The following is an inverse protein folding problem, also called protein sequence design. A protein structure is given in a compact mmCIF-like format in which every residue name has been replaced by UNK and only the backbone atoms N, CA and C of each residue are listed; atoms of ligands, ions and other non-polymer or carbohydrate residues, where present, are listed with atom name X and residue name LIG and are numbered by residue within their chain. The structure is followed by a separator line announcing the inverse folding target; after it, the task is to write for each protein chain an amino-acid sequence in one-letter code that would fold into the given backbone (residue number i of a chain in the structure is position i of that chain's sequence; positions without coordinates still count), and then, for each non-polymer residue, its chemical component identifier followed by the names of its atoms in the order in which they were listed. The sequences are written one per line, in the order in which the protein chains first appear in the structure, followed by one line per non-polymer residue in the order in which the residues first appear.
data_IF_980759008531
#
_entry.id   IF_980759008531
#
_cell.length_a   1.000
_cell.length_b   1.000
_cell.length_c   1.000
_cell.angle_alpha   90.00
_cell.angle_beta   90.00
_cell.angle_gamma   90.00
#
_symmetry.space_group_name_H-M   'P 1'
#
loop_
_entity.id
_entity.type
_entity.pdbx_description
1 polymer ?
#
# COMPACT_ATOMS: atom_id res chain seq x y z
N UNK A 1 28.26 38.44 23.05
CA UNK A 1 28.52 37.68 21.78
C UNK A 1 27.97 36.28 22.04
N UNK A 2 26.55 35.54 21.74
CA UNK A 2 26.39 34.46 21.82
C UNK A 2 26.33 33.70 20.32
N UNK A 3 26.93 32.58 20.03
CA UNK A 3 26.53 31.73 18.95
C UNK A 3 25.31 31.09 18.65
N UNK A 4 24.58 31.85 18.07
CA UNK A 4 23.32 31.07 17.35
C UNK A 4 23.62 29.86 16.64
N UNK A 5 23.77 28.43 17.54
CA UNK A 5 23.70 27.36 16.09
C UNK A 5 22.36 27.48 15.95
N UNK A 6 21.93 27.17 14.82
CA UNK A 6 20.82 26.44 14.27
C UNK A 6 20.87 24.64 14.28
N UNK A 7 19.79 24.64 15.34
CA UNK A 7 19.24 23.81 15.66
C UNK A 7 18.04 22.94 14.19
N UNK A 8 18.95 22.13 13.56
CA UNK A 8 18.59 21.53 12.30
C UNK A 8 17.16 20.68 12.97
N UNK A 9 16.29 20.21 12.58
CA UNK A 9 15.47 19.47 13.05
C UNK A 9 16.19 18.07 12.52
N UNK A 10 16.16 16.99 13.48
CA UNK A 10 16.96 15.56 12.99
C UNK A 10 15.19 15.22 12.29
N UNK A 11 15.44 15.10 10.84
CA UNK A 11 14.06 14.06 10.35
C UNK A 11 14.35 12.90 10.50
N UNK A 12 13.33 12.23 11.60
CA UNK A 12 13.13 10.53 11.65
C UNK A 12 12.96 9.93 10.76
N UNK A 13 14.15 9.69 10.36
CA UNK A 13 13.88 8.57 9.35
C UNK A 13 13.01 7.84 9.27
N UNK A 14 11.79 7.80 8.62
CA UNK A 14 10.73 6.40 8.95
C UNK A 14 11.16 5.48 8.60
N UNK A 15 10.52 4.30 9.46
CA UNK A 15 11.37 3.32 9.26
C UNK A 15 10.83 2.52 7.99
N UNK A 16 11.94 2.06 7.46
CA UNK A 16 11.68 1.40 6.25
C UNK A 16 10.58 -0.04 6.28
N UNK A 17 10.35 -0.69 6.98
CA UNK A 17 9.34 -1.36 7.77
C UNK A 17 7.98 -1.08 7.25
N UNK A 18 7.79 0.45 8.06
CA UNK A 18 6.61 0.76 8.33
C UNK A 18 5.97 1.32 7.14
N UNK A 19 6.58 2.14 6.23
CA UNK A 19 6.37 2.71 5.02
C UNK A 19 6.29 1.16 3.85
N UNK A 20 6.72 0.38 3.84
CA UNK A 20 6.19 -1.27 3.09
C UNK A 20 4.91 -1.33 3.10
N UNK A 21 4.59 -1.94 4.88
CA UNK A 21 2.92 -2.15 5.13
C UNK A 21 2.10 -1.76 4.84
N UNK A 22 2.37 0.08 5.37
CA UNK A 22 1.62 0.94 4.87
C UNK A 22 1.01 1.50 3.17
N UNK A 23 2.08 0.69 2.43
CA UNK A 23 2.05 0.79 1.08
C UNK A 23 1.25 -0.42 0.51
N UNK A 24 1.58 -1.35 0.83
CA UNK A 24 0.73 -2.51 0.89
C UNK A 24 -0.56 -2.69 1.43
N UNK A 25 -1.27 -2.02 2.34
CA UNK A 25 -2.15 -1.93 2.86
C UNK A 25 -3.14 -1.06 2.04
N UNK A 26 -2.69 0.04 1.62
CA UNK A 26 -2.97 1.25 0.63
C UNK A 26 -3.41 0.14 -0.95
N UNK A 27 -2.31 -0.77 -1.21
CA UNK A 27 -2.75 -1.20 -2.73
C UNK A 27 -3.81 -2.30 -2.74
N UNK A 28 -3.91 -3.57 -1.23
CA UNK A 28 -5.13 -3.70 -0.92
C UNK A 28 -6.04 -2.93 -0.97
N UNK A 29 -6.03 -2.59 -0.36
CA UNK A 29 -7.36 -1.67 -0.53
C UNK A 29 -7.66 -1.06 -1.87
N UNK A 30 -6.78 0.10 -2.51
CA UNK A 30 -7.00 -0.28 -4.23
C UNK A 30 -7.75 -1.67 -5.11
N UNK A 31 -7.18 -2.79 -4.55
CA UNK A 31 -7.85 -3.38 -5.15
C UNK A 31 -9.10 -4.07 -5.13
N UNK A 32 -8.84 -3.96 -3.64
CA UNK A 32 -10.75 -4.21 -2.96
C UNK A 32 -11.72 -3.64 -3.39
N UNK A 33 -11.40 -1.58 -4.07
CA UNK A 33 -12.47 -0.95 -4.17
C UNK A 33 -12.54 -1.45 -6.01
N UNK A 34 -11.52 -1.78 -6.59
CA UNK A 34 -11.78 -1.96 -8.44
C UNK A 34 -12.16 -3.28 -7.94
N UNK A 35 -12.28 -4.20 -7.33
CA UNK A 35 -12.93 -5.62 -7.47
C UNK A 35 -14.34 -5.31 -7.14
N UNK A 36 -14.58 -4.63 -5.90
CA UNK A 36 -16.47 -4.01 -5.50
C UNK A 36 -16.70 -3.57 -6.62
N UNK A 37 -16.04 -2.42 -7.56
CA UNK A 37 -16.98 -1.53 -8.45
C UNK A 37 -17.04 -2.24 -9.26
N UNK A 38 -16.12 -3.37 -9.82
CA UNK A 38 -15.85 -4.14 -11.29
C UNK A 38 -16.83 -5.88 -11.36
N UNK A 39 -17.02 -5.94 -10.36
CA UNK A 39 -17.96 -6.97 -10.15
C UNK A 39 -19.29 -6.53 -10.43
N UNK A 40 -19.76 -5.35 -9.23
CA UNK A 40 -21.19 -5.01 -9.48
C UNK A 40 -21.58 -4.63 -11.04
N UNK A 41 -20.86 -4.06 -11.65
CA UNK A 41 -20.87 -3.20 -12.52
C UNK A 41 -20.31 -4.66 -14.47
N UNK A 42 -21.02 -5.65 -13.89
CA UNK A 42 -21.04 -6.84 -15.02
C UNK A 42 -20.06 -6.92 -16.45
N UNK A 43 -19.82 -6.17 -16.60
CA UNK A 43 -19.03 -5.25 -17.66
C UNK A 43 -17.30 -5.80 -18.15
N UNK A 44 -17.26 -6.34 -16.82
CA UNK A 44 -15.30 -6.40 -16.58
C UNK A 44 -15.06 -7.52 -17.03
N UNK A 45 -13.63 -7.53 -17.66
CA UNK A 45 -13.38 -8.29 -18.53
C UNK A 45 -12.73 -9.63 -17.34
N UNK A 46 -13.37 -10.94 -17.46
CA UNK A 46 -13.02 -11.84 -15.93
C UNK A 46 -11.67 -12.39 -16.10
N UNK A 47 -10.91 -11.90 -17.10
CA UNK A 47 -9.49 -12.09 -17.25
C UNK A 47 -8.90 -10.91 -15.99
N UNK A 48 -9.23 -10.10 -16.30
CA UNK A 48 -8.63 -8.77 -15.59
C UNK A 48 -8.97 -9.07 -13.84
N UNK A 49 -10.29 -9.11 -13.81
CA UNK A 49 -10.99 -9.59 -12.27
C UNK A 49 -10.02 -10.52 -11.36
N UNK A 50 -9.77 -11.71 -12.31
CA UNK A 50 -8.71 -13.15 -11.56
C UNK A 50 -7.34 -12.66 -11.69
N UNK A 51 -7.18 -11.94 -12.60
CA UNK A 51 -5.38 -11.60 -12.33
C UNK A 51 -5.66 -10.54 -11.23
N UNK A 52 -6.43 -9.63 -10.79
CA UNK A 52 -6.23 -8.62 -9.82
C UNK A 52 -6.73 -9.63 -8.36
N UNK A 53 -7.47 -10.67 -8.14
CA UNK A 53 -7.91 -11.73 -7.27
C UNK A 53 -6.13 -12.26 -6.69
N UNK A 54 -5.70 -12.12 -7.91
CA UNK A 54 -4.47 -13.11 -7.54
C UNK A 54 -3.52 -12.38 -7.23
N UNK A 55 -3.28 -11.24 -7.84
CA UNK A 55 -2.39 -9.77 -7.39
C UNK A 55 -2.63 -9.66 -5.84
N UNK A 56 -4.30 -9.32 -5.39
CA UNK A 56 -4.61 -9.48 -3.97
C UNK A 56 -3.88 -10.30 -3.25
N UNK A 57 -4.37 -11.81 -3.45
CA UNK A 57 -3.48 -12.51 -2.22
C UNK A 57 -2.00 -13.27 -2.11
N UNK A 58 -1.25 -12.62 -3.35
CA UNK A 58 0.18 -12.44 -3.35
C UNK A 58 0.43 -11.19 -2.53
N UNK A 59 -0.17 -9.95 -2.05
CA UNK A 59 0.34 -8.58 -1.21
C UNK A 59 -0.17 -9.51 0.04
N UNK A 60 -1.94 -10.21 0.35
CA UNK A 60 -2.36 -10.49 1.53
C UNK A 60 -0.99 -11.39 1.85
N UNK A 61 -0.33 -12.42 1.21
CA UNK A 61 0.66 -13.48 1.88
C UNK A 61 1.69 -12.63 2.23
N UNK A 62 2.23 -11.56 1.79
CA UNK A 62 3.30 -11.01 1.55
C UNK A 62 3.13 -10.32 3.40
N UNK A 63 2.16 -9.61 3.78
CA UNK A 63 1.59 -8.97 4.58
C UNK A 63 1.59 -9.96 5.77
N UNK A 64 1.39 -11.07 5.62
CA UNK A 64 1.82 -12.34 6.71
C UNK A 64 2.78 -13.01 7.15
N UNK A 65 3.47 -12.87 5.56
CA UNK A 65 4.88 -13.48 5.92
C UNK A 65 5.75 -12.92 6.81
N UNK A 66 5.73 -11.80 7.68
CA UNK A 66 6.48 -11.06 8.45
C UNK A 66 5.82 -11.65 9.80
#
# INVERSE_FOLDING_TARGET
MTPFWPFFPKMTAQDPGSVRQTRLQDIDARMTAFLSQKQVNGRSCERVIDNVKTAKADIQQEMTSR
#
